data_IF_427833840492
#
_entry.id   IF_427833840492
#
_cell.length_a   1.000
_cell.length_b   1.000
_cell.length_c   1.000
_cell.angle_alpha   90.00
_cell.angle_beta   90.00
_cell.angle_gamma   90.00
#
_symmetry.space_group_name_H-M   'P 1'
#
loop_
_entity.id
_entity.type
_entity.pdbx_description
1 polymer ?
#
# COMPACT_ATOMS: atom_id res chain seq x y z
N UNK A 1 28.53 -13.01 8.81
CA UNK A 1 26.64 -13.63 9.24
C UNK A 1 25.43 -13.76 8.48
N UNK A 2 24.56 -14.07 8.45
CA UNK A 2 23.33 -14.58 7.52
C UNK A 2 22.73 -13.19 7.06
N UNK A 3 22.47 -13.15 5.98
CA UNK A 3 22.00 -11.77 5.53
C UNK A 3 20.48 -11.62 6.68
N UNK A 4 19.90 -10.44 6.77
CA UNK A 4 18.72 -10.23 7.55
C UNK A 4 17.78 -9.49 6.27
N UNK A 5 16.62 -9.06 6.57
CA UNK A 5 15.75 -8.03 6.05
C UNK A 5 15.32 -6.83 7.26
N UNK A 6 15.33 -5.85 6.62
CA UNK A 6 14.87 -4.64 6.77
C UNK A 6 13.04 -4.88 7.26
N UNK A 7 12.95 -4.34 8.32
CA UNK A 7 11.46 -4.42 8.91
C UNK A 7 10.17 -4.29 8.62
N UNK A 8 10.05 -2.78 7.63
CA UNK A 8 9.02 -2.67 6.97
C UNK A 8 9.21 -2.68 5.47
N UNK A 9 10.24 -2.07 4.88
CA UNK A 9 10.29 -2.36 3.50
C UNK A 9 11.24 -4.05 2.73
N UNK A 10 11.64 -4.76 4.35
CA UNK A 10 11.56 -6.05 3.87
C UNK A 10 12.68 -6.21 2.63
N UNK A 11 13.66 -5.64 2.76
CA UNK A 11 14.96 -5.25 2.06
C UNK A 11 16.34 -6.06 2.61
N UNK A 12 16.83 -6.62 1.57
CA UNK A 12 18.07 -7.95 1.94
C UNK A 12 18.95 -7.05 2.52
N UNK A 13 19.52 -7.75 3.43
CA UNK A 13 20.53 -6.45 4.35
C UNK A 13 21.74 -7.76 4.39
N UNK A 14 22.29 -7.21 3.44
CA UNK A 14 23.70 -8.51 3.19
C UNK A 14 24.43 -8.21 4.49
N UNK A 15 24.54 -9.53 4.70
CA UNK A 15 25.63 -10.17 6.16
C UNK A 15 27.16 -9.89 5.78
N UNK A 16 28.25 -9.58 6.34
CA UNK A 16 29.65 -9.22 6.70
C UNK A 16 30.07 -10.41 6.02
N UNK A 17 30.87 -10.80 4.74
CA UNK A 17 31.53 -11.80 4.06
C UNK A 17 30.31 -12.69 3.40
N UNK A 18 28.67 -12.08 2.96
CA UNK A 18 28.19 -13.01 2.30
C UNK A 18 28.05 -12.50 0.72
N UNK A 19 27.56 -13.21 0.14
CA UNK A 19 26.90 -13.01 -1.46
C UNK A 19 28.39 -12.30 -2.09
N UNK A 20 29.21 -13.59 -1.74
CA UNK A 20 30.48 -12.66 -3.01
C UNK A 20 30.77 -12.79 -4.26
N UNK A 21 30.73 -11.80 -5.28
CA UNK A 21 30.09 -11.88 -6.22
C UNK A 21 28.73 -11.48 -6.76
N UNK A 22 27.92 -11.70 -5.46
CA UNK A 22 26.23 -11.55 -5.91
C UNK A 22 25.99 -10.25 -5.34
N UNK A 23 26.33 -9.66 -4.36
CA UNK A 23 25.82 -8.33 -3.67
C UNK A 23 25.82 -7.19 -4.29
N UNK A 24 25.87 -7.31 -6.07
CA UNK A 24 25.76 -6.38 -6.82
C UNK A 24 24.21 -6.44 -7.56
N UNK A 25 23.87 -7.63 -7.54
CA UNK A 25 22.82 -8.32 -7.79
C UNK A 25 22.06 -7.88 -7.00
N UNK A 26 22.14 -8.30 -5.57
CA UNK A 26 20.95 -8.43 -4.34
C UNK A 26 20.98 -6.21 -4.18
N UNK A 27 21.73 -5.54 -4.28
CA UNK A 27 21.77 -3.97 -4.10
C UNK A 27 20.98 -3.52 -5.19
N UNK A 28 21.11 -4.06 -6.43
CA UNK A 28 20.42 -3.65 -7.83
C UNK A 28 18.87 -4.56 -7.77
N UNK A 29 18.57 -5.12 -6.88
CA UNK A 29 17.52 -5.87 -6.81
C UNK A 29 16.46 -4.69 -5.71
N UNK A 30 17.67 -4.87 -4.63
CA UNK A 30 17.22 -3.43 -3.48
C UNK A 30 16.76 -2.60 -4.31
N UNK A 31 17.33 -1.89 -4.36
CA UNK A 31 17.02 -0.55 -5.11
C UNK A 31 16.19 -0.41 -6.38
N UNK A 32 16.55 -1.27 -7.53
CA UNK A 32 16.01 -1.04 -8.17
C UNK A 32 14.85 -1.51 -8.87
N UNK A 33 14.24 -2.56 -7.81
CA UNK A 33 13.02 -3.36 -7.74
C UNK A 33 11.93 -2.77 -6.50
N UNK A 34 12.40 -3.53 -5.33
CA UNK A 34 12.04 -3.14 -4.22
C UNK A 34 11.54 -2.03 -3.43
N UNK A 35 13.07 -1.08 -3.84
CA UNK A 35 12.41 0.56 -3.14
C UNK A 35 11.48 1.08 -4.03
N UNK A 36 12.05 0.88 -5.68
CA UNK A 36 11.33 1.43 -6.73
C UNK A 36 9.86 1.25 -6.61
N UNK A 37 9.25 -0.07 -6.53
CA UNK A 37 7.92 -1.00 -6.21
C UNK A 37 7.26 0.41 -4.98
N UNK A 38 8.13 0.50 -3.64
CA UNK A 38 7.86 0.77 -2.95
C UNK A 38 7.50 2.35 -2.62
N UNK A 39 7.97 2.92 -3.88
CA UNK A 39 7.77 4.41 -3.98
C UNK A 39 6.94 4.76 -4.77
N UNK A 40 6.96 3.72 -6.24
CA UNK A 40 5.89 4.11 -7.35
C UNK A 40 5.22 3.27 -7.70
N UNK A 41 5.35 1.86 -7.29
CA UNK A 41 4.03 0.64 -7.58
C UNK A 41 2.89 0.86 -7.32
N UNK A 42 2.35 0.75 -8.18
CA UNK A 42 0.88 0.28 -8.41
C UNK A 42 0.01 -1.29 -8.52
N UNK A 43 -0.51 -1.54 -7.74
CA UNK A 43 -1.62 -3.17 -7.62
C UNK A 43 -2.62 -2.75 -7.35
N UNK A 44 -3.21 -3.62 -8.44
CA UNK A 44 -4.41 -3.62 -8.87
C UNK A 44 -4.89 -4.65 -7.84
N UNK A 45 -6.13 -4.67 -7.05
CA UNK A 45 -6.85 -5.84 -6.24
C UNK A 45 -8.24 -6.18 -6.54
N UNK A 46 -8.89 -7.07 -6.69
CA UNK A 46 -9.67 -7.89 -7.07
C UNK A 46 -10.34 -8.36 -5.36
N UNK A 47 -11.32 -7.52 -4.79
CA UNK A 47 -12.38 -7.49 -3.88
C UNK A 47 -13.57 -8.15 -4.60
N UNK A 48 -14.21 -8.56 -5.86
CA UNK A 48 -15.09 -9.26 -6.12
C UNK A 48 -15.78 -10.34 -5.71
N UNK A 49 -15.54 -11.06 -5.23
CA UNK A 49 -15.40 -12.31 -4.51
C UNK A 49 -15.64 -12.25 -3.11
N UNK A 50 -14.57 -11.73 -2.45
CA UNK A 50 -14.07 -12.33 -1.18
C UNK A 50 -13.16 -10.62 -0.62
N UNK A 51 -12.92 -10.98 0.62
CA UNK A 51 -12.23 -10.08 1.19
C UNK A 51 -10.27 -10.33 0.85
N UNK A 52 -9.40 -9.66 0.52
CA UNK A 52 -8.37 -9.73 0.15
C UNK A 52 -7.26 -9.41 1.30
N UNK A 53 -6.52 -10.43 1.45
CA UNK A 53 -4.96 -10.59 1.67
C UNK A 53 -3.93 -10.27 1.15
N UNK A 54 -3.13 -8.96 1.06
CA UNK A 54 -1.81 -8.59 -0.10
C UNK A 54 -0.98 -9.61 0.20
N UNK A 55 -0.35 -9.99 -0.42
CA UNK A 55 1.12 -11.14 -0.28
C UNK A 55 2.00 -9.94 0.52
N UNK A 56 2.89 -10.51 0.87
CA UNK A 56 3.67 -9.62 1.71
C UNK A 56 5.19 -10.80 1.83
N UNK A 57 6.40 -10.42 1.40
CA UNK A 57 7.49 -11.38 1.29
C UNK A 57 8.92 -10.66 1.27
N UNK A 58 10.00 -11.31 1.92
CA UNK A 58 11.08 -10.42 2.24
C UNK A 58 11.55 -10.88 0.70
N UNK A 59 12.43 -9.68 0.27
CA UNK A 59 13.46 -9.42 -0.75
C UNK A 59 12.92 -9.85 -2.19
N UNK A 60 11.89 -10.04 -2.48
CA UNK A 60 11.40 -9.83 -3.63
C UNK A 60 9.72 -9.24 -3.64
N UNK A 61 9.34 -8.90 -4.78
CA UNK A 61 7.92 -7.80 -5.31
C UNK A 61 6.94 -8.63 -4.91
N UNK A 62 6.06 -7.52 -3.84
CA UNK A 62 4.63 -7.99 -3.30
C UNK A 62 3.39 -7.14 -3.57
N UNK A 63 2.56 -7.42 -3.44
CA UNK A 63 1.17 -6.63 -3.52
C UNK A 63 1.57 -5.46 -2.52
N UNK A 64 1.70 -5.66 -1.08
CA UNK A 64 1.47 -4.67 -0.25
C UNK A 64 2.74 -3.57 -0.41
N UNK A 65 3.63 -3.87 -0.58
CA UNK A 65 5.07 -3.12 -1.19
C UNK A 65 4.40 -2.24 -1.76
N UNK A 66 3.61 -2.11 -2.81
CA UNK A 66 3.14 -0.92 -3.60
C UNK A 66 3.04 -0.08 -2.96
N UNK A 67 3.04 1.30 -3.66
CA UNK A 67 2.71 2.86 -3.05
C UNK A 67 1.15 2.73 -3.04
N UNK A 68 0.28 2.65 -4.18
CA UNK A 68 -0.78 2.59 -4.80
C UNK A 68 -1.44 1.36 -5.05
N UNK A 69 -2.69 1.51 -4.37
CA UNK A 69 -3.37 0.21 -4.32
C UNK A 69 -4.57 0.62 -5.46
N UNK A 70 -5.21 -0.13 -6.27
CA UNK A 70 -6.03 0.01 -7.31
C UNK A 70 -7.25 -0.88 -6.77
N UNK A 71 -8.33 -0.59 -5.88
CA UNK A 71 -9.28 -1.56 -5.74
C UNK A 71 -10.48 -1.34 -6.64
N UNK A 72 -10.36 -2.80 -7.33
CA UNK A 72 -11.65 -2.99 -8.16
C UNK A 72 -12.78 -4.17 -8.06
N UNK A 73 -13.69 -4.38 -8.40
CA UNK A 73 -14.48 -5.23 -7.84
C UNK A 73 -16.36 -4.63 -8.29
N UNK A 74 -17.10 -5.45 -8.60
CA UNK A 74 -18.31 -6.16 -8.73
C UNK A 74 -18.96 -6.00 -7.09
N UNK A 75 -18.68 -6.00 -5.65
CA UNK A 75 -18.54 -6.58 -4.49
C UNK A 75 -20.78 -6.17 -4.58
N UNK A 76 -21.24 -7.06 -3.59
CA UNK A 76 -22.55 -6.49 -3.66
C UNK A 76 -22.23 -6.11 -2.08
N UNK A 77 -21.83 -6.38 -1.64
CA UNK A 77 -20.89 -6.31 0.36
C UNK A 77 -19.85 -5.12 0.33
N UNK A 78 -19.81 -4.70 1.43
CA UNK A 78 -18.54 -3.91 1.84
C UNK A 78 -17.47 -5.18 1.59
N UNK A 79 -16.17 -5.05 1.46
CA UNK A 79 -15.15 -5.94 1.43
C UNK A 79 -13.91 -5.63 2.20
N UNK A 80 -13.08 -6.48 2.88
CA UNK A 80 -11.99 -5.69 2.95
C UNK A 80 -10.49 -6.19 2.39
N UNK A 81 -9.32 -4.70 2.42
CA UNK A 81 -7.90 -5.17 1.58
C UNK A 81 -7.33 -5.52 3.07
N UNK A 82 -6.09 -6.62 3.46
CA UNK A 82 -6.63 -6.77 4.35
C UNK A 82 -5.05 -6.77 4.29
N UNK A 83 -3.90 -5.71 4.90
CA UNK A 83 -2.20 -5.40 5.18
C UNK A 83 -1.53 -5.89 5.88
N UNK A 84 -0.40 -6.25 5.92
CA UNK A 84 0.85 -6.26 6.86
C UNK A 84 0.74 -5.18 7.86
N UNK A 85 0.72 -5.67 9.22
CA UNK A 85 0.83 -4.66 10.39
C UNK A 85 2.60 -4.20 10.38
N UNK A 86 2.49 -3.45 9.60
CA UNK A 86 4.22 -2.73 8.92
C UNK A 86 3.83 -1.25 8.65
N UNK A 87 4.33 -0.40 9.56
CA UNK A 87 4.24 1.25 9.12
C UNK A 87 4.69 1.51 7.69
N UNK A 88 3.50 2.09 7.11
CA UNK A 88 3.75 2.06 5.45
C UNK A 88 2.53 3.26 4.92
N UNK A 89 2.72 4.03 3.95
CA UNK A 89 1.68 4.75 3.71
C UNK A 89 1.18 4.16 2.42
N UNK A 90 -0.01 4.15 2.03
CA UNK A 90 -0.52 3.50 0.89
C UNK A 90 -1.29 4.90 0.23
N UNK A 91 -1.63 5.23 -0.89
CA UNK A 91 -2.58 5.17 -1.27
C UNK A 91 -3.65 4.51 -2.21
N UNK A 92 -5.05 4.86 -1.87
CA UNK A 92 -5.97 3.94 -2.11
C UNK A 92 -6.81 4.31 -2.71
N UNK A 93 -6.96 3.76 -4.26
CA UNK A 93 -8.30 4.12 -5.20
C UNK A 93 -9.48 3.01 -5.24
N UNK A 94 -10.50 3.52 -4.81
CA UNK A 94 -11.58 2.57 -4.52
C UNK A 94 -12.46 2.76 -5.62
N UNK A 95 -12.23 1.79 -6.69
CA UNK A 95 -13.21 1.82 -8.03
C UNK A 95 -14.38 1.08 -7.88
N UNK A 96 -14.39 0.36 -7.00
CA UNK A 96 -15.62 -1.15 -6.80
C UNK A 96 -16.65 0.13 -6.62
N UNK A 97 -18.16 -0.57 -6.42
CA UNK A 97 -19.56 -0.44 -5.86
C UNK A 97 -20.21 -0.03 -4.67
N UNK A 98 -18.96 -0.50 -4.02
CA UNK A 98 -19.23 -0.18 -2.04
C UNK A 98 -17.83 0.16 -1.55
N UNK A 99 -18.43 0.39 -0.05
CA UNK A 99 -17.09 1.05 0.81
C UNK A 99 -16.54 -0.03 0.76
N UNK A 100 -14.72 -0.12 0.62
CA UNK A 100 -13.95 -0.84 0.78
C UNK A 100 -13.11 -0.34 2.29
N UNK A 101 -13.41 -1.19 3.34
CA UNK A 101 -12.30 -1.33 4.17
C UNK A 101 -10.84 -1.77 4.54
N UNK A 102 -10.26 -0.83 4.59
CA UNK A 102 -8.31 -1.03 4.45
C UNK A 102 -7.75 -1.51 6.34
N UNK A 103 -7.27 -2.47 6.45
CA UNK A 103 -6.88 -2.72 7.84
C UNK A 103 -5.91 -4.08 8.01
N UNK A 104 -5.52 -4.07 8.83
CA UNK A 104 -4.43 -5.11 9.38
C UNK A 104 -5.25 -6.13 9.23
N UNK A 105 -4.53 -7.45 9.73
CA UNK A 105 -5.43 -8.45 10.41
C UNK A 105 -6.17 -8.78 11.49
N UNK A 106 -5.79 -7.80 12.62
CA UNK A 106 -6.07 -7.84 14.28
C UNK A 106 -6.86 -5.89 14.31
N UNK A 107 -6.48 -4.68 13.26
CA UNK A 107 -6.89 -3.51 13.31
C UNK A 107 -8.43 -3.57 12.93
N UNK A 108 -8.91 -2.23 13.35
CA UNK A 108 -10.10 -2.10 12.53
C UNK A 108 -10.46 -0.87 11.24
N UNK A 109 -10.96 -1.52 10.63
CA UNK A 109 -11.06 -0.88 9.22
C UNK A 109 -10.85 0.44 9.02
N UNK A 110 -10.05 0.82 8.33
CA UNK A 110 -10.66 1.95 7.80
C UNK A 110 -10.96 2.53 6.37
N UNK A 111 -12.51 2.87 6.09
CA UNK A 111 -13.67 2.68 5.32
C UNK A 111 -13.06 3.71 4.40
N UNK A 112 -12.74 3.45 3.14
CA UNK A 112 -12.12 3.88 1.71
C UNK A 112 -13.57 4.19 0.55
N UNK A 113 -14.43 4.93 1.04
CA UNK A 113 -15.51 5.46 -0.15
C UNK A 113 -15.58 5.01 -1.34
N UNK A 114 -16.54 4.49 -2.11
CA UNK A 114 -16.68 3.97 -3.52
C UNK A 114 -16.23 5.23 -4.34
N UNK A 115 -15.57 5.70 -5.38
CA UNK A 115 -14.93 6.31 -6.34
C UNK A 115 -14.00 7.28 -5.33
N UNK A 116 -13.83 7.33 -4.62
CA UNK A 116 -12.64 8.08 -3.53
C UNK A 116 -11.24 7.17 -3.58
N UNK A 117 -10.07 8.38 -3.56
CA UNK A 117 -8.71 8.23 -3.30
C UNK A 117 -8.69 8.54 -2.28
N UNK A 118 -8.12 7.72 -1.33
CA UNK A 118 -8.07 8.57 0.19
C UNK A 118 -6.45 7.72 0.35
N UNK A 119 -5.64 8.76 0.82
CA UNK A 119 -4.63 8.68 1.42
C UNK A 119 -4.31 8.03 2.87
N UNK A 120 -3.83 6.29 3.07
CA UNK A 120 -3.65 6.10 4.66
C UNK A 120 -2.50 5.84 4.68
N UNK A 121 -2.10 6.27 6.48
CA UNK A 121 -0.79 5.58 7.11
C UNK A 121 -1.19 4.73 8.24
N UNK A 122 -0.41 3.53 7.87
CA UNK A 122 -0.23 2.27 9.05
C UNK A 122 1.01 2.75 10.32
N UNK A 123 0.54 2.89 11.28
CA UNK A 123 1.50 2.76 12.11
C UNK A 123 2.49 1.80 12.30
N UNK A 124 2.09 -0.32 11.65
CA UNK A 124 2.90 -1.04 12.09
C UNK A 124 1.93 -1.12 14.11
N UNK A 125 1.68 -0.78 14.38
CA UNK A 125 0.74 -1.67 15.63
C UNK A 125 -0.97 -1.25 15.54
N UNK A 126 -1.36 -1.86 14.27
CA UNK A 126 -2.81 -2.05 14.11
C UNK A 126 -3.05 -0.56 13.63
N UNK A 127 -2.76 0.67 14.11
CA UNK A 127 -3.61 1.84 13.77
C UNK A 127 -3.32 1.98 12.11
N UNK A 128 -4.32 2.68 11.75
CA UNK A 128 -5.11 3.72 10.17
C UNK A 128 -5.07 4.33 10.71
N UNK A 129 -4.63 5.49 9.65
CA UNK A 129 -4.78 6.81 10.04
C UNK A 129 -5.25 7.40 8.18
N UNK A 130 -5.97 7.95 8.12
CA UNK A 130 -6.31 8.48 6.60
C UNK A 130 -7.39 10.18 6.29
N UNK A 131 -7.16 10.33 5.29
CA UNK A 131 -8.22 11.26 4.77
C UNK A 131 -8.53 11.03 3.67
N UNK A 132 -10.20 10.73 2.98
CA UNK A 132 -10.24 10.93 1.66
C UNK A 132 -10.32 11.76 0.71
N UNK A 133 -10.26 12.05 0.17
CA UNK A 133 -10.69 13.00 -1.26
C UNK A 133 -11.40 12.78 -2.56
N UNK A 134 -12.57 13.22 -2.70
CA UNK A 134 -13.27 12.60 -3.81
C UNK A 134 -12.30 13.20 -5.25
N UNK A 135 -12.33 13.15 -6.48
CA UNK A 135 -11.59 14.15 -7.85
C UNK A 135 -12.54 15.46 -7.81
N UNK A 136 -14.01 15.55 -7.60
CA UNK A 136 -14.62 16.65 -7.30
C UNK A 136 -14.65 16.98 -6.22
N UNK A 137 -14.14 16.84 -5.20
CA UNK A 137 -13.90 18.01 -3.80
C UNK A 137 -12.50 18.18 -3.79
N UNK A 138 -11.21 17.99 -4.93
CA UNK A 138 -10.19 18.64 -5.07
C UNK A 138 -10.67 19.53 -5.97
N UNK A 139 -11.39 19.51 -6.80
CA UNK A 139 -11.32 20.87 -7.88
C UNK A 139 -11.91 22.06 -7.27
N UNK A 140 -13.21 21.32 -5.95
CA UNK A 140 -13.77 22.36 -5.39
C UNK A 140 -12.87 23.09 -4.33
N UNK A 141 -11.97 22.46 -3.85
CA UNK A 141 -11.12 23.16 -2.92
C UNK A 141 -10.18 24.14 -3.51
N UNK A 142 -9.95 24.30 -4.93
CA UNK A 142 -9.05 25.00 -5.57
C UNK A 142 -9.91 26.02 -6.09
N UNK A 143 -10.86 25.72 -6.22
CA UNK A 143 -11.63 27.06 -7.01
C UNK A 143 -11.75 28.08 -5.42
N UNK A 144 -12.52 28.36 -4.40
CA UNK A 144 -12.41 29.03 -3.50
C UNK A 144 -11.30 29.87 -3.04
N UNK A 145 -10.06 29.08 -3.18
CA UNK A 145 -9.22 29.65 -2.60
C UNK A 145 -8.33 30.87 -3.48
N UNK A 146 -8.74 30.79 -4.82
CA UNK A 146 -8.87 31.55 -6.34
C UNK A 146 -10.00 32.85 -6.24
N UNK A 147 -10.89 32.36 -5.87
CA UNK A 147 -12.06 33.35 -5.98
C UNK A 147 -12.40 34.26 -4.66
N UNK A 148 -11.89 33.85 -3.66
CA UNK A 148 -11.51 34.65 -2.42
C UNK A 148 -10.50 35.82 -2.07
N UNK A 149 -9.88 35.95 -3.46
CA UNK A 149 -8.99 37.30 -3.51
C UNK A 149 -9.40 37.91 -4.10
#
# INVERSE_FOLDING_TARGET
>A
MPSTFSPSLRIELIGDGEQDGLWGQTTNNNLGSLIEQAITGVTTVDVTAADVTLTSYNGTLDEARSAVLVVNGSNAVTRNVVIPNEPKTYIVTNNTTQTVGVKTSAGTAFSCLTGTQTTLYFDGNDGVFGASTSTATYNTFVNPLITGI
#
